data_IF_920484554948
#
_entry.id   IF_920484554948
#
_cell.length_a   1.000
_cell.length_b   1.000
_cell.length_c   1.000
_cell.angle_alpha   90.00
_cell.angle_beta   90.00
_cell.angle_gamma   90.00
#
_symmetry.space_group_name_H-M   'P 1'
#
loop_
_entity.id
_entity.type
_entity.pdbx_description
1 polymer ?
#
# COMPACT_ATOMS: atom_id res chain seq x y z
N UNK A 1 27.88 -14.12 0.50
CA UNK A 1 26.60 -13.51 0.15
C UNK A 1 26.81 -12.40 0.91
N UNK A 2 26.53 -10.97 0.32
CA UNK A 2 26.43 -10.08 0.87
C UNK A 2 25.62 -9.65 1.81
N UNK A 3 25.59 -9.96 3.52
CA UNK A 3 24.66 -10.01 4.29
C UNK A 3 24.08 -8.53 4.72
N UNK A 4 23.91 -7.55 3.89
CA UNK A 4 23.74 -5.95 4.30
C UNK A 4 22.51 -6.13 4.58
N UNK A 5 22.35 -5.97 5.74
CA UNK A 5 20.80 -5.63 6.30
C UNK A 5 19.65 -4.62 5.57
N UNK A 6 18.85 -5.36 4.61
CA UNK A 6 18.18 -4.64 3.85
C UNK A 6 16.71 -4.06 4.60
N UNK A 7 16.22 -3.45 4.75
CA UNK A 7 14.98 -3.14 5.61
C UNK A 7 13.64 -3.90 5.09
N UNK A 8 13.02 -4.21 5.48
CA UNK A 8 11.39 -4.92 5.58
C UNK A 8 10.19 -4.54 5.17
N UNK A 9 10.23 -3.68 5.84
CA UNK A 9 8.91 -2.59 5.68
C UNK A 9 8.16 -2.22 4.46
N UNK A 10 7.06 -2.39 4.09
CA UNK A 10 6.50 -1.42 3.55
C UNK A 10 6.07 -2.65 2.17
N UNK A 11 6.15 -3.92 2.40
CA UNK A 11 6.14 -4.86 1.86
C UNK A 11 4.67 -4.79 1.70
N UNK A 12 4.10 -5.06 0.25
CA UNK A 12 2.59 -5.40 -0.20
C UNK A 12 2.95 -6.90 -1.51
N UNK A 13 1.18 -6.69 -1.42
CA UNK A 13 1.26 -8.37 -2.66
C UNK A 13 1.31 -7.72 -3.91
N UNK A 14 1.76 -8.29 -5.09
CA UNK A 14 1.25 -7.79 -6.41
C UNK A 14 -0.15 -8.43 -6.80
N UNK A 15 -0.74 -7.48 -6.95
CA UNK A 15 -2.47 -7.56 -7.84
C UNK A 15 -2.53 -8.54 -8.82
N UNK A 16 -1.26 -8.99 -9.84
CA UNK A 16 -1.05 -9.52 -10.94
C UNK A 16 -0.78 -10.64 -10.42
N UNK A 17 0.29 -10.81 -9.90
CA UNK A 17 1.10 -12.04 -9.72
C UNK A 17 1.19 -12.86 -8.38
N UNK A 18 0.69 -12.08 -7.15
CA UNK A 18 0.40 -12.00 -5.47
C UNK A 18 2.37 -12.63 -5.01
N UNK A 19 3.25 -12.21 -5.73
CA UNK A 19 4.74 -12.10 -5.13
C UNK A 19 4.49 -10.53 -4.46
N UNK A 20 5.60 -10.90 -3.53
CA UNK A 20 5.62 -9.99 -2.31
C UNK A 20 6.48 -8.58 -3.57
N UNK A 21 6.36 -7.76 -2.99
CA UNK A 21 6.56 -6.14 -4.16
C UNK A 21 7.07 -5.18 -2.69
N UNK A 22 7.63 -3.95 -3.62
CA UNK A 22 7.87 -2.92 -2.55
C UNK A 22 7.44 -1.77 -3.72
N UNK A 23 7.36 -0.19 -2.86
CA UNK A 23 6.99 0.54 -3.80
C UNK A 23 8.22 1.89 -3.48
N UNK A 24 8.86 2.16 -4.25
CA UNK A 24 9.81 2.97 -4.55
C UNK A 24 8.71 4.73 -5.16
N UNK A 25 9.49 5.50 -4.81
CA UNK A 25 9.94 6.73 -5.78
C UNK A 25 11.08 6.53 -6.66
N UNK A 26 10.26 6.23 -8.04
CA UNK A 26 11.20 6.31 -8.98
C UNK A 26 12.19 7.05 -9.55
N UNK A 27 13.45 6.65 -10.44
CA UNK A 27 13.95 8.16 -10.76
C UNK A 27 13.81 9.16 -11.51
N UNK A 28 12.44 9.09 -11.88
CA UNK A 28 11.44 10.30 -12.64
C UNK A 28 10.95 11.00 -11.09
N UNK A 29 10.71 12.41 -11.14
CA UNK A 29 9.36 13.45 -10.32
C UNK A 29 8.20 12.99 -10.63
N UNK A 30 7.94 12.10 -9.41
CA UNK A 30 6.68 11.44 -9.09
C UNK A 30 6.64 10.13 -10.12
N UNK A 31 7.42 9.56 -10.16
CA UNK A 31 7.13 7.99 -10.77
C UNK A 31 7.01 7.48 -9.46
N UNK A 32 6.34 6.19 -9.29
CA UNK A 32 6.19 4.92 -8.35
C UNK A 32 6.74 3.66 -9.18
N UNK A 33 7.84 3.48 -8.58
CA UNK A 33 8.55 1.96 -9.37
C UNK A 33 8.22 0.98 -8.50
N UNK A 34 7.76 -0.21 -8.43
CA UNK A 34 7.09 -1.23 -8.09
C UNK A 34 8.66 -1.93 -7.87
N UNK A 35 9.50 -2.43 -7.16
CA UNK A 35 10.25 -3.52 -7.27
C UNK A 35 10.03 -4.83 -6.45
N UNK A 36 10.70 -5.69 -6.52
CA UNK A 36 10.63 -7.37 -5.91
C UNK A 36 10.80 -6.99 -4.26
N UNK A 37 10.28 -7.46 -3.24
CA UNK A 37 10.45 -7.53 -2.12
C UNK A 37 12.00 -8.28 -1.60
N UNK A 38 12.81 -8.88 -2.26
CA UNK A 38 13.88 -9.52 -2.06
C UNK A 38 15.15 -8.65 -2.59
N UNK A 39 16.16 -8.12 -2.58
CA UNK A 39 17.45 -8.23 -3.23
C UNK A 39 17.71 -8.95 -4.44
N UNK A 40 18.45 -8.53 -5.82
CA UNK A 40 18.63 -9.39 -6.50
C UNK A 40 19.93 -8.88 -7.26
N UNK A 41 20.98 -9.84 -7.63
CA UNK A 41 21.99 -9.38 -8.00
C UNK A 41 21.72 -9.18 -9.78
N UNK A 42 21.13 -9.64 -10.38
CA UNK A 42 20.65 -9.75 -11.72
C UNK A 42 19.38 -7.97 -11.88
N UNK A 43 19.56 -6.88 -10.87
CA UNK A 43 18.77 -6.13 -11.03
C UNK A 43 19.47 -4.96 -11.37
N UNK A 44 18.55 -4.21 -12.41
CA UNK A 44 19.22 -2.73 -13.26
C UNK A 44 18.82 -1.44 -12.48
N UNK A 45 17.96 -1.66 -11.36
CA UNK A 45 18.19 -0.93 -10.05
C UNK A 45 19.30 -0.44 -8.75
N UNK A 46 19.56 0.25 -8.66
CA UNK A 46 20.06 0.66 -6.90
C UNK A 46 18.84 1.46 -6.18
N UNK A 47 18.50 0.28 -5.23
CA UNK A 47 17.15 0.76 -4.32
C UNK A 47 18.39 1.05 -2.87
N UNK A 48 17.75 2.16 -2.16
CA UNK A 48 17.73 2.35 -1.35
C UNK A 48 16.59 3.10 -0.20
N UNK A 49 16.65 2.98 1.24
CA UNK A 49 15.72 3.50 2.10
C UNK A 49 16.30 4.81 2.01
N UNK A 50 15.08 6.34 2.05
CA UNK A 50 15.28 7.48 2.60
C UNK A 50 15.38 7.46 4.06
N UNK A 51 16.06 8.23 4.51
CA UNK A 51 15.85 8.97 6.22
C UNK A 51 14.52 8.56 6.64
N UNK A 52 13.64 8.96 5.74
CA UNK A 52 12.26 9.14 6.72
C UNK A 52 11.57 7.25 6.27
N UNK A 53 12.03 6.16 5.80
CA UNK A 53 11.12 4.63 5.93
C UNK A 53 11.11 4.47 4.97
N UNK A 54 10.60 5.63 3.75
CA UNK A 54 10.50 5.57 1.99
C UNK A 54 11.42 4.63 1.56
N UNK A 55 11.30 4.46 0.23
CA UNK A 55 12.54 3.83 -0.89
C UNK A 55 12.13 4.54 -1.67
N UNK A 56 13.90 4.80 -2.45
CA UNK A 56 14.02 5.36 -3.52
C UNK A 56 14.70 4.35 -4.63
N UNK A 57 14.84 4.25 -5.28
CA UNK A 57 15.61 4.01 -6.50
C UNK A 57 16.26 4.60 -7.48
N UNK A 58 17.37 4.45 -8.17
CA UNK A 58 18.38 5.33 -9.43
C UNK A 58 18.36 3.73 -10.40
N UNK A 59 18.32 4.57 -11.52
CA UNK A 59 19.18 3.29 -12.89
C UNK A 59 20.57 3.77 -12.67
N UNK A 60 21.10 2.28 -13.17
CA UNK A 60 22.81 2.51 -13.33
C UNK A 60 22.88 2.86 -14.48
N UNK A 61 23.97 3.88 -14.19
CA UNK A 61 24.13 5.09 -15.39
C UNK A 61 25.79 4.44 -16.05
N UNK A 62 26.45 5.23 -16.90
CA UNK A 62 27.44 4.65 -16.98
C UNK A 62 28.81 5.75 -15.88
N UNK A 63 28.31 6.75 -15.56
CA UNK A 63 29.50 7.16 -14.11
C UNK A 63 28.79 6.39 -12.60
N UNK A 64 28.24 6.06 -12.67
CA UNK A 64 27.35 5.03 -11.21
C UNK A 64 27.08 3.76 -11.77
N UNK A 65 27.57 2.60 -11.97
CA UNK A 65 27.28 1.57 -13.03
C UNK A 65 26.92 -0.08 -11.76
N UNK A 66 26.86 0.73 -10.77
CA UNK A 66 26.97 -0.35 -9.44
C UNK A 66 26.07 0.13 -8.60
N UNK A 67 26.23 -0.57 -7.08
CA UNK A 67 25.54 0.19 -5.81
C UNK A 67 26.57 1.05 -5.11
N UNK A 68 26.04 1.88 -4.27
CA UNK A 68 27.00 2.57 -3.84
C UNK A 68 26.99 2.38 -2.04
N UNK A 69 27.55 1.77 -1.56
CA UNK A 69 28.12 0.94 -0.50
C UNK A 69 27.67 2.41 0.72
N UNK A 70 28.54 3.34 0.76
CA UNK A 70 28.39 4.43 0.99
C UNK A 70 26.53 4.45 1.28
N UNK A 71 25.92 4.69 0.41
CA UNK A 71 24.19 4.86 0.59
C UNK A 71 23.59 4.09 0.95
N UNK A 72 24.65 2.61 1.58
CA UNK A 72 23.43 1.35 1.90
C UNK A 72 22.51 0.83 0.83
N UNK A 73 23.45 1.27 -0.69
CA UNK A 73 22.14 0.61 -1.77
C UNK A 73 22.33 -0.86 -2.07
N UNK A 74 21.31 -1.52 -2.85
CA UNK A 74 21.24 -2.67 -2.80
C UNK A 74 20.33 -2.86 -4.25
N UNK A 75 21.01 -4.25 -5.05
CA UNK A 75 20.14 -4.53 -6.63
C UNK A 75 18.96 -4.47 -5.81
N UNK A 76 17.95 -4.15 -7.33
CA UNK A 76 16.94 -4.92 -7.01
C UNK A 76 16.43 -4.79 -8.75
N UNK A 77 14.72 -5.31 -9.14
CA UNK A 77 14.43 -5.46 -10.48
C UNK A 77 13.53 -5.03 -10.44
N UNK A 78 13.03 -3.94 -11.09
CA UNK A 78 11.33 -3.72 -11.52
C UNK A 78 10.41 -4.57 -11.67
N UNK A 79 9.60 -4.77 -10.59
CA UNK A 79 8.64 -6.00 -10.47
C UNK A 79 7.74 -6.01 -12.12
N UNK A 80 7.55 -5.23 -13.15
CA UNK A 80 6.76 -5.39 -13.25
C UNK A 80 7.48 -5.87 -15.17
N UNK A 81 8.61 -5.25 -14.55
CA UNK A 81 9.08 -6.20 -16.16
C UNK A 81 9.30 -7.94 -16.13
N UNK A 82 9.11 -8.11 -15.13
CA UNK A 82 9.18 -9.29 -14.67
C UNK A 82 8.21 -9.97 -13.99
N UNK A 83 6.58 -9.85 -13.94
CA UNK A 83 5.30 -9.62 -13.59
C UNK A 83 4.65 -10.67 -15.05
N UNK A 84 4.58 -11.56 -14.84
CA UNK A 84 4.01 -12.17 -15.91
C UNK A 84 2.46 -12.38 -14.80
N UNK A 85 1.40 -12.39 -15.29
CA UNK A 85 -0.04 -12.59 -14.70
C UNK A 85 -0.45 -13.76 -14.70
N UNK A 86 -0.28 -14.52 -13.06
CA UNK A 86 -0.83 -15.35 -12.53
C UNK A 86 -2.57 -15.38 -13.12
N UNK A 87 -2.73 -16.80 -13.89
CA UNK A 87 -4.18 -17.24 -13.72
C UNK A 87 -4.48 -16.99 -12.83
N UNK A 88 -5.94 -15.88 -13.14
CA UNK A 88 -7.14 -15.17 -12.33
C UNK A 88 -7.17 -16.21 -11.07
N UNK A 89 -6.68 -15.43 -9.98
CA UNK A 89 -7.13 -15.77 -8.21
C UNK A 89 -8.20 -15.40 -8.44
N UNK A 90 -9.35 -16.19 -7.98
CA UNK A 90 -10.67 -15.68 -7.49
C UNK A 90 -10.59 -14.37 -6.73
N UNK A 91 -10.56 -13.15 -7.13
CA UNK A 91 -10.92 -11.93 -6.28
C UNK A 91 -11.82 -12.57 -4.68
N UNK A 92 -10.70 -11.95 -3.57
CA UNK A 92 -11.52 -12.60 -2.47
C UNK A 92 -13.35 -11.45 -2.42
N UNK A 93 -14.45 -12.13 -2.35
CA UNK A 93 -15.28 -11.35 -2.76
C UNK A 93 -15.53 -10.32 -1.78
N UNK A 94 -15.89 -8.58 -2.45
CA UNK A 94 -15.98 -7.75 -1.38
C UNK A 94 -17.06 -8.03 -0.70
N UNK A 95 -16.80 -7.59 1.01
CA UNK A 95 -17.57 -7.44 2.21
C UNK A 95 -19.10 -7.81 1.55
N UNK A 96 -20.40 -7.87 1.52
CA UNK A 96 -21.68 -7.89 1.70
C UNK A 96 -21.71 -6.75 2.19
N UNK A 97 -21.44 -5.50 1.59
CA UNK A 97 -22.30 -4.53 2.73
C UNK A 97 -23.35 -4.34 3.27
N UNK A 98 -22.82 -5.06 4.61
CA UNK A 98 -24.34 -5.25 6.01
C UNK A 98 -25.13 -4.16 5.94
N UNK A 99 -26.76 -4.28 5.79
CA UNK A 99 -27.40 -3.04 5.97
C UNK A 99 -27.27 -2.05 7.04
N UNK A 100 -26.55 -0.83 7.02
CA UNK A 100 -26.59 0.38 7.49
C UNK A 100 -27.63 -0.06 8.82
N UNK A 101 -26.99 -0.55 10.24
CA UNK A 101 -27.87 0.09 11.67
C UNK A 101 -28.64 1.19 11.06
N UNK A 102 -29.53 1.51 10.83
CA UNK A 102 -30.41 3.04 10.78
C UNK A 102 -30.18 2.97 12.69
N UNK A 103 -29.61 4.36 12.42
CA UNK A 103 -29.71 4.57 14.65
C UNK A 103 -30.85 4.83 14.64
N UNK A 104 -31.25 4.85 15.78
CA UNK A 104 -32.49 4.66 16.66
C UNK A 104 -32.66 6.32 16.42
N UNK A 105 -33.73 7.08 16.01
CA UNK A 105 -34.34 8.38 15.75
C UNK A 105 -34.63 8.44 17.47
N UNK A 106 -34.19 9.40 17.75
CA UNK A 106 -34.46 10.02 19.41
C UNK A 106 -35.68 11.14 19.23
N UNK A 107 -36.64 10.87 19.72
CA UNK A 107 -38.05 11.53 19.77
C UNK A 107 -37.61 12.74 20.93
N UNK A 108 -37.44 13.73 20.27
CA UNK A 108 -37.52 14.59 21.01
C UNK A 108 -39.08 14.25 21.84
N UNK A 109 -38.82 15.52 23.43
CA UNK A 109 -39.92 15.08 24.42
C UNK A 109 -41.38 15.76 24.12
N UNK A 110 -42.44 15.57 24.09
CA UNK A 110 -43.54 16.51 23.68
C UNK A 110 -43.81 17.23 25.37
N UNK A 111 -43.33 18.29 25.16
CA UNK A 111 -43.68 19.43 26.53
C UNK A 111 -44.29 19.92 25.69
N UNK A 112 -45.57 20.20 26.40
CA UNK A 112 -46.98 21.26 26.25
C UNK A 112 -48.00 20.47 25.38
N UNK A 113 -49.06 19.95 26.02
CA UNK A 113 -50.15 19.95 26.01
C UNK A 113 -51.05 20.47 26.98
N UNK A 114 -51.50 21.77 27.38
CA UNK A 114 -52.66 22.37 28.56
C UNK A 114 -53.85 21.52 28.73
N UNK A 115 -54.46 21.08 29.71
CA UNK A 115 -55.93 20.51 29.50
C UNK A 115 -56.73 20.87 28.71
N UNK A 116 -57.27 19.68 28.49
CA UNK A 116 -58.68 19.91 27.72
C UNK A 116 -59.62 18.99 28.80
N UNK A 117 -61.14 19.64 28.69
CA UNK A 117 -61.86 19.34 29.70
C UNK A 117 -62.65 17.87 30.31
N UNK A 118 -62.80 17.59 31.30
CA UNK A 118 -63.59 16.20 32.41
C UNK A 118 -65.13 16.84 32.36
N UNK A 119 -65.69 15.72 31.02
CA UNK A 119 -67.01 15.72 31.01
C UNK A 119 -67.34 14.50 31.23
N UNK A 120 -67.75 14.74 32.80
CA UNK A 120 -68.44 13.56 33.41
C UNK A 120 -69.95 13.33 33.08
N UNK A 121 -70.71 12.23 32.87
CA UNK A 121 -71.67 11.50 32.86
C UNK A 121 -73.21 12.45 33.50
#
# INVERSE_FOLDING_TARGET
MPTTPHPTRGVTTCNRCNAPIRWASGPRKGERTPINALPSPVGGLAARTNGLGGLLVREFTSEEPDCVDALLEWRAVPHFSSCAPTAAQPRPAAPRSRPARRRPIVQPPLWGQPGGPRTSR
#
